data_IF_593648256667
#
_entry.id   IF_593648256667
#
_cell.length_a   1.000
_cell.length_b   1.000
_cell.length_c   1.000
_cell.angle_alpha   90.00
_cell.angle_beta   90.00
_cell.angle_gamma   90.00
#
_symmetry.space_group_name_H-M   'P 1'
#
loop_
_entity.id
_entity.type
_entity.pdbx_description
1 polymer ?
2 water ?
#
# COMPACT_ATOMS: atom_id res chain seq x y z
N UNK A 4 -10.24 -7.13 19.30
CA UNK A 4 -9.05 -6.55 19.92
C UNK A 4 -8.49 -5.40 19.07
N UNK A 5 -9.12 -5.12 17.95
CA UNK A 5 -8.53 -4.25 16.93
C UNK A 5 -9.05 -2.83 17.05
N UNK A 6 -8.35 -1.85 16.47
CA UNK A 6 -8.88 -0.49 16.47
C UNK A 6 -10.17 -0.38 15.66
N UNK A 7 -11.06 0.52 16.12
CA UNK A 7 -12.37 0.75 15.51
C UNK A 7 -12.46 2.19 15.03
N UNK A 9 -15.94 4.91 13.72
CA UNK A 9 -17.36 4.97 13.39
C UNK A 9 -17.55 5.61 12.01
N UNK A 10 -18.59 5.20 11.25
CA UNK A 10 -19.58 4.20 11.66
C UNK A 10 -18.99 2.79 11.67
N UNK A 11 -19.41 1.99 12.66
CA UNK A 11 -18.96 0.61 12.73
C UNK A 11 -19.55 -0.24 11.62
N UNK A 12 -20.61 0.24 10.97
CA UNK A 12 -21.40 -0.52 10.02
C UNK A 12 -21.86 0.41 8.92
N UNK A 13 -21.93 -0.11 7.69
CA UNK A 13 -22.41 0.67 6.56
C UNK A 13 -22.73 -0.27 5.40
N UNK A 14 -23.67 0.17 4.55
CA UNK A 14 -24.00 -0.50 3.28
C UNK A 14 -22.80 -0.46 2.32
N UNK A 15 -22.73 -1.37 1.36
CA UNK A 15 -21.60 -1.33 0.42
C UNK A 15 -21.53 -0.01 -0.33
N UNK A 16 -20.32 0.53 -0.45
CA UNK A 16 -20.07 1.78 -1.16
C UNK A 16 -19.21 1.53 -2.39
N UNK A 17 -18.97 2.60 -3.14
CA UNK A 17 -18.33 2.52 -4.45
C UNK A 17 -17.61 3.83 -4.75
N UNK A 18 -16.29 3.87 -4.60
CA UNK A 18 -15.55 5.05 -5.06
C UNK A 18 -15.51 5.10 -6.57
N UNK A 19 -15.45 6.31 -7.10
CA UNK A 19 -15.20 6.47 -8.53
C UNK A 19 -13.71 6.71 -8.71
N UNK A 20 -13.09 5.89 -9.54
CA UNK A 20 -11.65 5.82 -9.67
C UNK A 20 -11.28 6.34 -11.06
N UNK A 21 -10.74 7.56 -11.10
CA UNK A 21 -10.35 8.19 -12.36
C UNK A 21 -9.16 7.48 -12.98
N UNK A 22 -9.35 6.21 -13.35
CA UNK A 22 -8.25 5.44 -13.95
C UNK A 22 -7.78 6.10 -15.24
N UNK A 23 -6.51 6.51 -15.26
CA UNK A 23 -5.91 7.09 -16.44
C UNK A 23 -5.56 6.00 -17.44
N UNK A 24 -5.00 6.40 -18.58
CA UNK A 24 -4.65 5.44 -19.64
C UNK A 24 -3.33 4.73 -19.36
N UNK A 25 -2.41 5.36 -18.63
CA UNK A 25 -1.19 4.71 -18.18
C UNK A 25 -1.35 4.02 -16.83
N UNK A 26 -2.57 3.99 -16.28
CA UNK A 26 -2.82 3.30 -15.03
C UNK A 26 -3.08 1.82 -15.28
N UNK A 27 -2.68 1.00 -14.32
CA UNK A 27 -3.00 -0.42 -14.33
C UNK A 27 -3.75 -0.77 -13.06
N UNK A 28 -4.82 -1.55 -13.21
CA UNK A 28 -5.50 -2.10 -12.06
C UNK A 28 -4.66 -3.25 -11.53
N UNK A 29 -4.18 -3.11 -10.31
CA UNK A 29 -3.35 -4.13 -9.65
C UNK A 29 -4.21 -5.21 -9.02
N UNK A 30 -5.15 -4.82 -8.15
CA UNK A 30 -6.15 -5.72 -7.62
C UNK A 30 -7.43 -4.92 -7.46
N UNK A 31 -8.57 -5.58 -7.66
CA UNK A 31 -9.87 -4.92 -7.66
C UNK A 31 -10.83 -5.69 -6.78
N UNK A 32 -11.47 -4.98 -5.84
CA UNK A 32 -12.52 -5.56 -4.98
C UNK A 32 -12.03 -6.79 -4.22
N UNK A 33 -10.87 -6.65 -3.61
CA UNK A 33 -10.35 -7.70 -2.73
C UNK A 33 -10.95 -7.50 -1.34
N UNK A 34 -11.69 -8.51 -0.88
CA UNK A 34 -12.40 -8.40 0.38
C UNK A 34 -11.45 -8.58 1.55
N UNK A 35 -11.67 -7.78 2.59
CA UNK A 35 -10.97 -7.89 3.87
C UNK A 35 -12.07 -7.92 4.93
N UNK A 36 -12.29 -9.05 5.60
CA UNK A 36 -13.52 -9.25 6.41
C UNK A 36 -13.51 -8.49 7.73
N UNK A 37 -13.59 -7.17 7.64
CA UNK A 37 -13.59 -6.30 8.80
C UNK A 37 -14.12 -4.95 8.37
N UNK A 38 -14.63 -4.13 9.29
CA UNK A 38 -15.23 -2.85 8.90
C UNK A 38 -14.17 -1.89 8.35
N UNK A 39 -14.63 -0.95 7.52
CA UNK A 39 -13.71 -0.06 6.83
C UNK A 39 -12.87 0.73 7.82
N UNK A 40 -13.49 1.23 8.89
CA UNK A 40 -12.75 1.96 9.89
C UNK A 40 -11.66 1.13 10.54
N UNK A 41 -11.86 -0.18 10.61
CA UNK A 41 -10.87 -1.03 11.26
C UNK A 41 -9.70 -1.31 10.33
N UNK A 42 -9.96 -1.51 9.03
CA UNK A 42 -8.88 -1.78 8.08
C UNK A 42 -8.06 -0.52 7.84
N UNK A 43 -8.70 0.65 7.79
CA UNK A 43 -7.93 1.89 7.68
C UNK A 43 -7.01 2.05 8.88
N UNK A 44 -7.51 1.75 10.08
CA UNK A 44 -6.69 1.84 11.28
C UNK A 44 -5.52 0.88 11.25
N UNK A 45 -5.76 -0.35 10.78
CA UNK A 45 -4.71 -1.37 10.74
C UNK A 45 -3.55 -0.92 9.85
N UNK A 46 -3.88 -0.30 8.70
CA UNK A 46 -2.88 0.11 7.71
C UNK A 46 -2.25 1.46 8.03
N UNK A 47 -3.03 2.40 8.57
CA UNK A 47 -2.63 3.79 8.56
C UNK A 47 -2.75 4.49 9.91
N UNK A 48 -3.18 3.81 10.97
CA UNK A 48 -3.45 4.47 12.22
C UNK A 48 -2.25 4.58 13.16
N UNK A 49 -2.51 5.15 14.34
CA UNK A 49 -1.45 5.56 15.26
C UNK A 49 -0.59 4.39 15.74
N UNK A 50 -1.16 3.19 15.78
CA UNK A 50 -0.39 1.99 16.14
C UNK A 50 0.20 1.44 14.85
N UNK A 51 1.45 1.80 14.56
CA UNK A 51 2.01 1.46 13.27
C UNK A 51 2.58 0.06 13.22
N UNK A 52 2.40 -0.74 14.27
CA UNK A 52 2.99 -2.07 14.25
C UNK A 52 2.34 -2.96 13.20
N UNK A 53 1.04 -2.76 12.92
CA UNK A 53 0.37 -3.60 11.91
C UNK A 53 0.93 -3.34 10.52
N UNK A 55 3.99 -2.35 9.91
CA UNK A 55 5.30 -2.98 9.98
C UNK A 55 5.21 -4.48 9.75
N UNK A 56 4.16 -5.12 10.29
CA UNK A 56 3.93 -6.55 10.03
C UNK A 56 3.65 -6.81 8.56
N UNK A 57 2.92 -5.90 7.90
CA UNK A 57 2.73 -6.06 6.45
C UNK A 57 4.08 -6.08 5.74
N UNK A 58 4.99 -5.21 6.17
CA UNK A 58 6.29 -5.12 5.51
C UNK A 58 7.15 -6.35 5.82
N UNK A 59 7.15 -6.81 7.07
CA UNK A 59 8.03 -7.94 7.37
C UNK A 59 7.46 -9.28 6.94
N UNK A 60 6.20 -9.33 6.46
CA UNK A 60 5.67 -10.59 5.96
C UNK A 60 6.45 -11.07 4.75
N UNK A 61 6.90 -10.12 3.92
CA UNK A 61 7.77 -10.42 2.79
C UNK A 61 9.20 -10.57 3.33
N UNK A 62 9.77 -11.76 3.20
CA UNK A 62 11.06 -12.01 3.82
C UNK A 62 12.23 -11.36 3.09
N UNK A 63 11.99 -10.74 1.93
CA UNK A 63 13.05 -9.99 1.28
C UNK A 63 13.23 -8.60 1.89
N UNK A 64 12.24 -8.10 2.60
CA UNK A 64 12.35 -6.80 3.27
C UNK A 64 13.12 -6.99 4.56
N UNK A 65 14.25 -6.29 4.71
CA UNK A 65 15.08 -6.34 5.90
C UNK A 65 15.44 -4.90 6.30
N UNK A 66 16.13 -4.79 7.43
CA UNK A 66 16.50 -3.50 8.02
C UNK A 66 15.32 -2.52 8.01
N UNK A 67 14.19 -2.94 8.57
CA UNK A 67 12.93 -2.19 8.52
C UNK A 67 12.86 -1.25 9.74
N UNK A 68 12.71 0.05 9.49
CA UNK A 68 12.63 1.00 10.59
C UNK A 68 11.24 0.97 11.21
N UNK A 69 11.09 1.69 12.32
CA UNK A 69 9.77 1.94 12.87
C UNK A 69 8.99 2.86 11.93
N UNK A 70 7.75 2.51 11.66
CA UNK A 70 6.90 3.33 10.80
C UNK A 70 6.40 4.51 11.61
N UNK A 71 6.62 5.75 11.16
CA UNK A 71 6.03 6.88 11.88
C UNK A 71 4.53 6.94 11.67
N UNK A 72 3.86 7.63 12.57
CA UNK A 72 2.48 7.99 12.32
C UNK A 72 2.41 9.01 11.18
N UNK A 73 1.19 9.29 10.74
CA UNK A 73 1.02 10.30 9.72
C UNK A 73 1.21 11.69 10.32
N UNK A 74 1.86 12.58 9.56
CA UNK A 74 2.04 14.00 9.88
C UNK A 74 1.06 14.82 9.06
N UNK A 75 0.30 15.75 9.66
CA UNK A 75 0.26 16.05 11.09
C UNK A 75 -0.52 14.98 11.85
N UNK A 76 -1.42 14.31 11.14
CA UNK A 76 -2.15 13.17 11.69
C UNK A 76 -2.89 12.49 10.54
N UNK A 77 -3.67 11.47 10.89
CA UNK A 77 -4.43 10.70 9.90
C UNK A 77 -5.58 11.59 9.42
N UNK A 78 -5.24 12.50 8.51
CA UNK A 78 -6.22 13.41 7.90
C UNK A 78 -5.82 13.60 6.45
N UNK A 79 -6.80 14.04 5.64
CA UNK A 79 -6.51 14.42 4.27
C UNK A 79 -5.32 15.36 4.23
N UNK A 80 -4.33 15.01 3.40
CA UNK A 80 -3.11 15.78 3.29
C UNK A 80 -2.01 15.34 4.23
N UNK A 81 -2.35 14.55 5.25
CA UNK A 81 -1.31 13.94 6.04
C UNK A 81 -0.39 13.09 5.18
N UNK A 82 0.84 12.94 5.65
CA UNK A 82 1.76 12.06 4.95
C UNK A 82 2.75 11.48 5.94
N UNK A 83 3.51 10.49 5.46
CA UNK A 83 4.59 9.92 6.25
C UNK A 83 5.59 9.31 5.28
N UNK A 84 6.82 9.19 5.76
CA UNK A 84 7.90 8.54 5.02
C UNK A 84 8.51 7.43 5.87
N UNK A 85 8.88 6.33 5.23
CA UNK A 85 9.65 5.31 5.93
C UNK A 85 10.48 4.55 4.92
N UNK A 86 11.45 3.80 5.43
CA UNK A 86 12.50 3.17 4.63
C UNK A 86 12.76 1.76 5.12
N UNK A 87 13.11 0.88 4.20
CA UNK A 87 13.65 -0.43 4.53
C UNK A 87 14.50 -0.86 3.35
N UNK A 88 15.15 -2.00 3.50
CA UNK A 88 16.04 -2.54 2.49
C UNK A 88 15.38 -3.76 1.87
N UNK A 89 15.39 -3.84 0.54
CA UNK A 89 14.78 -4.97 -0.17
C UNK A 89 15.88 -5.83 -0.77
N UNK A 90 15.96 -7.08 -0.33
CA UNK A 90 16.88 -8.02 -0.93
C UNK A 90 16.47 -8.29 -2.37
N UNK A 91 17.45 -8.27 -3.27
CA UNK A 91 17.28 -8.59 -4.67
C UNK A 91 18.26 -9.69 -5.04
N UNK A 92 17.88 -10.57 -5.96
CA UNK A 92 18.84 -11.42 -6.64
C UNK A 92 18.63 -11.21 -8.14
N UNK A 93 19.04 -10.02 -8.59
CA UNK A 93 18.96 -9.65 -9.98
C UNK A 93 20.30 -9.95 -10.67
N UNK A 94 20.23 -10.41 -11.91
CA UNK A 94 21.41 -10.47 -12.77
C UNK A 94 22.08 -9.10 -12.80
N UNK A 95 21.33 -8.08 -13.21
CA UNK A 95 21.84 -6.72 -13.26
C UNK A 95 21.83 -6.11 -11.87
N UNK A 96 22.73 -5.16 -11.64
CA UNK A 96 22.67 -4.29 -10.49
C UNK A 96 22.92 -4.96 -9.16
N UNK A 97 22.66 -4.24 -8.07
CA UNK A 97 23.08 -4.69 -6.74
C UNK A 97 22.17 -5.79 -6.22
N UNK A 98 22.58 -6.33 -5.07
CA UNK A 98 21.86 -7.41 -4.41
C UNK A 98 20.79 -6.90 -3.46
N UNK A 99 20.75 -5.61 -3.20
CA UNK A 99 19.71 -5.01 -2.38
C UNK A 99 19.62 -3.54 -2.73
N UNK A 100 18.47 -2.94 -2.45
CA UNK A 100 18.24 -1.52 -2.64
C UNK A 100 17.51 -0.95 -1.44
N UNK A 101 17.84 0.30 -1.07
CA UNK A 101 16.94 1.05 -0.20
C UNK A 101 15.59 1.15 -0.88
N UNK A 102 14.53 1.03 -0.10
CA UNK A 102 13.17 1.33 -0.54
C UNK A 102 12.69 2.52 0.26
N UNK A 103 12.45 3.62 -0.43
CA UNK A 103 11.98 4.86 0.19
C UNK A 103 10.49 4.96 -0.11
N UNK A 104 9.67 4.91 0.94
CA UNK A 104 8.23 4.93 0.78
C UNK A 104 7.64 6.21 1.32
N UNK A 105 6.61 6.70 0.64
CA UNK A 105 5.86 7.89 1.00
C UNK A 105 4.38 7.56 0.89
N UNK A 106 3.62 7.84 1.93
CA UNK A 106 2.17 7.70 1.88
C UNK A 106 1.53 9.05 2.10
N UNK A 107 0.52 9.39 1.31
CA UNK A 107 -0.27 10.58 1.60
C UNK A 107 -1.75 10.26 1.51
N UNK A 108 -2.51 10.75 2.48
CA UNK A 108 -3.94 10.53 2.49
C UNK A 108 -4.57 11.50 1.50
N UNK A 109 -5.20 10.97 0.44
CA UNK A 109 -5.84 11.79 -0.57
C UNK A 109 -7.29 12.07 -0.23
N UNK A 110 -8.02 11.06 0.24
CA UNK A 110 -9.41 11.22 0.61
C UNK A 110 -9.70 10.32 1.79
N UNK A 112 -13.07 9.27 4.26
CA UNK A 112 -14.46 9.40 4.66
C UNK A 112 -14.96 7.99 4.96
N UNK A 113 -15.05 7.66 6.25
CA UNK A 113 -15.43 6.30 6.65
C UNK A 113 -16.90 6.01 6.32
N UNK A 114 -17.64 7.02 5.89
CA UNK A 114 -18.98 6.83 5.35
C UNK A 114 -18.99 6.56 3.86
N UNK A 115 -17.82 6.52 3.22
CA UNK A 115 -17.76 6.37 1.78
C UNK A 115 -16.52 5.56 1.40
N UNK A 116 -15.36 6.21 1.29
CA UNK A 116 -14.14 5.50 0.92
C UNK A 116 -12.92 6.24 1.45
N UNK A 117 -11.77 5.56 1.38
CA UNK A 117 -10.47 6.14 1.72
C UNK A 117 -9.51 5.88 0.56
N UNK A 118 -8.75 6.91 0.17
CA UNK A 118 -7.73 6.80 -0.87
C UNK A 118 -6.39 7.25 -0.30
N UNK A 119 -5.43 6.34 -0.26
CA UNK A 119 -4.06 6.64 0.12
C UNK A 119 -3.17 6.39 -1.09
N UNK A 120 -2.33 7.34 -1.41
CA UNK A 120 -1.28 7.15 -2.41
C UNK A 120 0.01 6.76 -1.71
N UNK A 121 0.63 5.67 -2.16
CA UNK A 121 1.94 5.26 -1.66
C UNK A 121 2.93 5.27 -2.82
N UNK A 122 4.01 6.02 -2.66
CA UNK A 122 5.07 6.19 -3.66
C UNK A 122 6.32 5.50 -3.16
N UNK A 123 6.89 4.64 -4.01
CA UNK A 123 8.12 3.91 -3.68
C UNK A 123 9.23 4.32 -4.63
N UNK A 124 10.36 4.74 -4.08
CA UNK A 124 11.58 5.01 -4.83
C UNK A 124 12.64 4.00 -4.43
N UNK A 125 13.37 3.48 -5.42
CA UNK A 125 14.39 2.45 -5.21
C UNK A 125 15.67 2.92 -5.88
N UNK A 126 16.41 3.83 -5.25
CA UNK A 126 17.47 4.55 -5.99
C UNK A 126 18.65 3.69 -6.43
N UNK A 127 18.97 2.60 -5.72
CA UNK A 127 20.20 1.86 -6.00
C UNK A 127 20.12 0.99 -7.26
N UNK A 128 18.94 0.79 -7.84
CA UNK A 128 18.81 -0.11 -8.99
C UNK A 128 19.12 0.64 -10.29
N UNK A 129 19.35 -0.05 -11.40
CA UNK A 129 19.56 0.64 -12.69
C UNK A 129 18.40 1.54 -13.06
N UNK A 130 18.73 2.79 -13.43
CA UNK A 130 17.77 3.83 -13.81
C UNK A 130 16.87 4.23 -12.66
N UNK A 131 17.28 3.94 -11.43
CA UNK A 131 16.40 4.04 -10.28
C UNK A 131 16.18 5.43 -9.75
N UNK A 132 17.09 6.35 -10.01
CA UNK A 132 16.86 7.74 -9.67
C UNK A 132 15.99 8.45 -10.70
N UNK A 133 15.58 7.76 -11.77
CA UNK A 133 14.75 8.34 -12.82
C UNK A 133 13.26 8.06 -12.68
N UNK A 134 12.85 7.17 -11.77
CA UNK A 134 11.45 6.78 -11.68
C UNK A 134 11.04 6.53 -10.24
N UNK A 135 9.72 6.58 -10.04
CA UNK A 135 9.07 6.23 -8.79
C UNK A 135 7.79 5.48 -9.14
N UNK A 136 7.43 4.51 -8.30
CA UNK A 136 6.18 3.77 -8.46
C UNK A 136 5.11 4.46 -7.62
N UNK A 137 3.94 4.68 -8.20
CA UNK A 137 2.85 5.36 -7.51
C UNK A 137 1.62 4.47 -7.55
N UNK A 138 1.20 3.98 -6.38
CA UNK A 138 0.02 3.14 -6.25
C UNK A 138 -1.05 3.90 -5.48
N UNK A 139 -2.26 3.94 -6.03
CA UNK A 139 -3.41 4.45 -5.30
C UNK A 139 -4.15 3.28 -4.67
N UNK A 140 -4.24 3.29 -3.35
CA UNK A 140 -4.96 2.28 -2.58
C UNK A 140 -6.32 2.87 -2.20
N UNK A 141 -7.39 2.35 -2.78
CA UNK A 141 -8.75 2.72 -2.39
C UNK A 141 -9.28 1.67 -1.43
N UNK A 142 -9.86 2.13 -0.33
CA UNK A 142 -10.58 1.27 0.60
C UNK A 142 -12.01 1.75 0.71
N UNK A 143 -12.96 0.82 0.61
CA UNK A 143 -14.37 1.19 0.65
C UNK A 143 -15.16 0.04 1.26
N UNK A 144 -16.43 0.30 1.56
CA UNK A 144 -17.28 -0.66 2.26
C UNK A 144 -17.70 -1.80 1.34
N UNK A 145 -17.54 -3.03 1.81
CA UNK A 145 -18.02 -4.19 1.09
C UNK A 145 -19.30 -4.74 1.69
N UNK A 146 -19.65 -5.93 1.22
CA UNK A 146 -20.86 -6.60 1.65
C UNK A 146 -20.68 -7.15 3.07
N UNK A 147 -21.77 -7.10 3.86
CA UNK A 147 -21.82 -7.57 5.25
C UNK A 147 -20.73 -6.91 6.12
N UNK A 148 -20.63 -5.58 6.02
CA UNK A 148 -19.79 -4.77 6.92
C UNK A 148 -18.31 -5.13 6.78
N UNK A 149 -17.90 -5.56 5.60
CA UNK A 149 -16.50 -5.84 5.31
C UNK A 149 -15.93 -4.71 4.46
N UNK A 150 -14.64 -4.81 4.16
CA UNK A 150 -13.90 -3.82 3.40
C UNK A 150 -13.44 -4.42 2.08
N UNK A 151 -13.61 -3.68 1.00
CA UNK A 151 -13.06 -4.04 -0.29
C UNK A 151 -11.91 -3.11 -0.62
N UNK A 153 -9.11 -1.78 -3.75
CA UNK A 153 -8.68 -1.70 -5.13
C UNK A 153 -7.41 -0.86 -5.20
N UNK A 154 -6.43 -1.32 -5.98
CA UNK A 154 -5.14 -0.65 -6.10
C UNK A 154 -4.88 -0.34 -7.56
N UNK A 155 -4.54 0.92 -7.85
CA UNK A 155 -4.18 1.39 -9.18
C UNK A 155 -2.77 1.92 -9.11
N UNK A 156 -1.96 1.57 -10.12
CA UNK A 156 -0.52 1.86 -10.08
C UNK A 156 -0.09 2.53 -11.38
N UNK A 157 0.85 3.46 -11.27
CA UNK A 157 1.56 4.00 -12.43
C UNK A 157 3.02 4.21 -12.04
N UNK A 158 3.85 4.36 -13.06
CA UNK A 158 5.25 4.73 -12.92
C UNK A 158 5.40 6.17 -13.37
N UNK A 159 5.99 7.00 -12.52
CA UNK A 159 6.26 8.40 -12.86
C UNK A 159 7.74 8.56 -13.16
N UNK A 160 8.05 9.04 -14.35
CA UNK A 160 9.43 9.28 -14.78
C UNK A 160 9.79 10.75 -14.62
N UNK A 161 11.01 11.01 -14.16
CA UNK A 161 11.56 12.35 -14.06
C UNK A 161 12.73 12.59 -15.00
N UNK A 162 13.17 11.57 -15.73
CA UNK A 162 14.13 11.68 -16.83
C UNK A 162 13.90 10.49 -17.75
N UNK A 163 14.38 10.59 -18.98
CA UNK A 163 14.17 9.48 -19.92
C UNK A 163 15.10 8.32 -19.56
N UNK A 164 14.70 7.11 -19.94
CA UNK A 164 15.43 5.92 -19.54
C UNK A 164 15.42 4.87 -20.64
N UNK A 165 16.31 3.90 -20.48
CA UNK A 165 16.59 2.86 -21.46
C UNK A 165 15.62 1.68 -21.36
N UNK A 166 14.94 1.54 -20.25
CA UNK A 166 14.18 0.32 -19.95
C UNK A 166 12.72 0.61 -19.62
N UNK A 167 12.20 1.77 -20.04
CA UNK A 167 10.89 2.25 -19.61
C UNK A 167 9.82 1.15 -19.65
N UNK A 168 9.55 0.61 -20.83
CA UNK A 168 8.50 -0.40 -20.95
C UNK A 168 8.76 -1.62 -20.08
N UNK A 169 10.03 -2.00 -19.93
CA UNK A 169 10.37 -3.15 -19.10
C UNK A 169 10.19 -2.84 -17.62
N UNK A 170 10.71 -1.70 -17.18
CA UNK A 170 10.61 -1.36 -15.76
C UNK A 170 9.16 -1.14 -15.34
N UNK A 171 8.36 -0.52 -16.22
CA UNK A 171 6.94 -0.38 -15.93
C UNK A 171 6.30 -1.76 -15.76
N UNK A 172 6.65 -2.71 -16.62
CA UNK A 172 6.07 -4.04 -16.49
C UNK A 172 6.54 -4.72 -15.20
N UNK A 173 7.84 -4.66 -14.91
CA UNK A 173 8.34 -5.25 -13.68
C UNK A 173 7.77 -4.58 -12.44
N UNK A 174 7.65 -3.25 -12.47
CA UNK A 174 7.09 -2.56 -11.30
C UNK A 174 5.64 -2.94 -11.07
N UNK A 175 4.87 -3.11 -12.15
CA UNK A 175 3.48 -3.52 -12.02
C UNK A 175 3.40 -4.92 -11.39
N UNK A 176 4.29 -5.82 -11.80
CA UNK A 176 4.33 -7.16 -11.21
C UNK A 176 4.77 -7.12 -9.75
N UNK A 177 5.76 -6.27 -9.44
CA UNK A 177 6.20 -6.15 -8.07
C UNK A 177 5.15 -5.57 -7.13
N UNK A 178 4.27 -4.71 -7.65
CA UNK A 178 3.22 -4.13 -6.82
C UNK A 178 2.09 -5.12 -6.56
N UNK A 179 1.81 -5.99 -7.54
CA UNK A 179 0.86 -7.06 -7.29
C UNK A 179 1.38 -8.00 -6.22
N UNK A 180 2.69 -8.27 -6.23
CA UNK A 180 3.29 -9.06 -5.16
C UNK A 180 3.16 -8.35 -3.83
N UNK A 181 3.43 -7.05 -3.82
CA UNK A 181 3.38 -6.30 -2.57
C UNK A 181 1.96 -6.18 -2.05
N UNK A 182 0.97 -6.07 -2.93
CA UNK A 182 -0.41 -5.96 -2.47
C UNK A 182 -0.90 -7.30 -1.93
N UNK A 183 -0.47 -8.40 -2.53
CA UNK A 183 -0.81 -9.74 -2.01
C UNK A 183 -0.29 -9.96 -0.59
N UNK A 184 0.93 -9.50 -0.30
CA UNK A 184 1.44 -9.63 1.06
C UNK A 184 0.63 -8.78 2.03
N UNK A 186 -2.58 -8.01 1.63
CA UNK A 186 -3.89 -8.64 1.82
C UNK A 186 -3.78 -9.84 2.76
N UNK A 187 -2.73 -10.65 2.58
CA UNK A 187 -2.55 -11.83 3.42
C UNK A 187 -2.31 -11.43 4.87
N UNK A 188 -1.44 -10.45 5.10
CA UNK A 188 -1.21 -10.02 6.49
C UNK A 188 -2.50 -9.50 7.12
N UNK A 189 -3.24 -8.67 6.40
CA UNK A 189 -4.48 -8.11 6.94
C UNK A 189 -5.48 -9.20 7.28
N UNK A 190 -5.66 -10.17 6.38
CA UNK A 190 -6.61 -11.22 6.66
C UNK A 190 -6.14 -12.09 7.82
N UNK A 191 -4.82 -12.26 7.97
CA UNK A 191 -4.26 -13.02 9.10
C UNK A 191 -4.47 -12.30 10.42
N UNK A 192 -4.21 -10.98 10.46
CA UNK A 192 -4.42 -10.19 11.67
C UNK A 192 -5.88 -10.25 12.12
N UNK A 193 -6.80 -10.07 11.18
CA UNK A 193 -8.22 -10.08 11.51
C UNK A 193 -8.66 -11.47 11.96
N UNK A 194 -8.21 -12.50 11.24
CA UNK A 194 -8.56 -13.86 11.57
C UNK A 194 -7.99 -14.29 12.92
N UNK A 195 -6.78 -13.84 13.27
CA UNK A 195 -6.29 -14.13 14.62
C UNK A 195 -7.04 -13.34 15.69
N UNK A 196 -7.46 -12.11 15.35
CA UNK A 196 -8.21 -11.30 16.30
C UNK A 196 -9.57 -11.92 16.62
N UNK A 197 -10.26 -12.45 15.60
CA UNK A 197 -11.56 -13.07 15.81
C UNK A 197 -11.46 -14.35 16.62
N UNK A 198 -10.26 -14.91 16.75
CA UNK A 198 -10.02 -16.14 17.49
C UNK A 198 -9.85 -15.91 18.99
N UNK A 199 -9.84 -14.65 19.44
CA UNK A 199 -9.62 -14.32 20.84
C UNK A 199 -10.93 -14.03 21.59
N UNK A 200 -10.81 -13.92 22.91
CA UNK A 200 -11.89 -13.85 23.93
C UNK A 200 -12.37 -15.26 24.31
#
# INVERSE_FOLDING_TARGET
GPXTLPKXEPSSHAPTEPDIQKDKDDSIIRENENIPAPLGTVVQLLFGSNTEYXQKVITRDKNNVNVETIPKFTPSLVEGGSRHYEYTKKLNNSIGPKQTKCLLTESIEHXDINNYVLVTQTTKTPDVPSGSNFAVESKIFLFWGQHDTTNXTVITKINWTSKSFLKGAIEKGSVEGQKVSVDYXLSELRDIISRAKSKKPVK
#
